data_IF_580266295047
#
_entry.id   IF_580266295047
#
_cell.length_a   1.000
_cell.length_b   1.000
_cell.length_c   1.000
_cell.angle_alpha   90.00
_cell.angle_beta   90.00
_cell.angle_gamma   90.00
#
_symmetry.space_group_name_H-M   'P 1'
#
loop_
_entity.id
_entity.type
_entity.pdbx_description
1 polymer ?
#
# COMPACT_ATOMS: atom_id res chain seq x y z
N UNK A 1 -1.47 -8.20 14.88
CA UNK A 1 -0.51 -6.69 14.97
C UNK A 1 -2.16 -5.93 14.61
N UNK A 2 -2.41 -4.80 14.46
CA UNK A 2 -2.97 -4.18 14.33
C UNK A 2 -2.68 -2.81 13.65
N UNK A 3 -3.86 -2.30 12.32
CA UNK A 3 -2.80 -0.83 12.54
C UNK A 3 -2.37 -0.40 13.06
N UNK A 4 -2.68 0.42 14.00
CA UNK A 4 -2.27 1.08 14.86
C UNK A 4 -0.91 0.93 15.16
N UNK A 5 -0.61 -0.04 15.92
CA UNK A 5 0.74 -1.00 15.88
C UNK A 5 1.65 -0.82 14.83
N UNK A 6 1.06 -1.18 13.37
CA UNK A 6 1.88 -1.37 12.21
C UNK A 6 2.46 0.33 12.15
N UNK A 7 1.51 1.39 12.39
CA UNK A 7 2.42 2.57 11.71
C UNK A 7 3.20 2.89 12.98
N UNK A 8 3.11 2.60 13.89
CA UNK A 8 4.38 2.84 15.42
C UNK A 8 5.15 2.52 15.43
N UNK A 9 5.47 1.21 14.60
CA UNK A 9 6.87 0.65 14.14
C UNK A 9 7.92 1.68 13.54
N UNK A 10 9.10 1.42 13.29
CA UNK A 10 10.04 1.75 13.06
C UNK A 10 10.88 1.55 11.85
N UNK A 11 11.72 2.10 10.97
CA UNK A 11 11.79 1.52 9.72
C UNK A 11 12.75 0.55 9.75
N UNK A 12 13.42 0.28 10.49
CA UNK A 12 14.03 -1.33 10.94
C UNK A 12 13.12 -2.29 11.08
N UNK A 13 12.07 -2.37 11.76
CA UNK A 13 11.27 -3.30 12.21
C UNK A 13 10.44 -3.52 10.78
N UNK A 14 10.03 -2.51 9.92
CA UNK A 14 9.34 -3.08 8.70
C UNK A 14 9.74 -3.67 8.03
N UNK A 15 11.53 -3.55 7.47
CA UNK A 15 12.39 -4.42 7.11
C UNK A 15 12.12 -5.64 6.39
N UNK A 16 11.32 -6.16 7.42
CA UNK A 16 11.15 -8.40 7.64
C UNK A 16 9.83 -8.26 6.94
N UNK A 17 9.02 -7.19 6.61
CA UNK A 17 7.97 -7.41 5.84
C UNK A 17 7.85 -7.18 4.18
N UNK A 18 6.73 -7.79 3.59
CA UNK A 18 6.65 -7.73 2.52
C UNK A 18 6.62 -6.39 1.71
N UNK A 19 7.35 -6.08 0.47
CA UNK A 19 7.37 -5.12 -0.35
C UNK A 19 6.31 -4.02 -0.09
N UNK A 20 4.92 -4.81 0.30
CA UNK A 20 3.63 -3.84 -0.45
C UNK A 20 3.68 -2.97 1.03
N UNK A 21 3.84 -3.96 2.39
CA UNK A 21 3.77 -3.69 3.51
C UNK A 21 4.66 -2.24 4.14
N UNK A 22 5.81 -2.70 3.30
CA UNK A 22 6.69 -1.50 3.32
C UNK A 22 6.54 -0.33 2.87
N UNK A 23 5.74 -0.43 1.66
CA UNK A 23 5.65 0.89 0.94
C UNK A 23 4.27 1.53 1.74
N UNK A 24 3.49 0.49 1.83
CA UNK A 24 1.90 1.25 2.70
C UNK A 24 2.70 1.81 4.01
N UNK A 25 3.39 1.24 4.87
CA UNK A 25 4.21 2.13 6.07
C UNK A 25 4.50 3.61 5.75
N UNK A 26 5.40 3.24 4.82
CA UNK A 26 6.53 4.59 4.16
C UNK A 26 5.21 6.06 3.67
N UNK A 27 4.35 5.51 3.23
CA UNK A 27 3.04 6.38 2.65
C UNK A 27 2.45 6.97 4.13
N UNK A 28 2.33 5.96 5.16
CA UNK A 28 1.32 6.21 6.37
C UNK A 28 2.17 7.48 6.95
N UNK A 29 3.74 7.34 6.94
CA UNK A 29 4.68 8.96 7.09
C UNK A 29 4.89 9.64 5.95
N UNK A 30 3.81 9.64 5.81
CA UNK A 30 3.52 10.57 4.67
C UNK A 30 5.03 11.08 3.37
N UNK A 31 5.60 10.04 3.10
CA UNK A 31 6.66 10.00 2.37
C UNK A 31 6.63 8.74 0.81
N UNK A 32 5.48 9.42 -0.18
CA UNK A 32 4.92 9.40 -1.09
C UNK A 32 6.12 8.23 -1.97
N UNK A 33 7.41 8.96 -1.95
CA UNK A 33 8.41 8.75 -2.98
C UNK A 33 8.83 7.80 -2.72
N UNK A 34 9.17 7.22 -1.46
CA UNK A 34 9.86 6.29 -0.63
C UNK A 34 8.77 5.41 -0.90
N UNK A 35 7.32 5.32 -0.60
CA UNK A 35 6.72 4.19 -1.05
C UNK A 35 6.79 3.96 -2.50
N UNK A 36 6.49 4.67 -3.54
CA UNK A 36 6.60 4.33 -4.24
C UNK A 36 7.86 3.42 -5.22
N UNK A 37 8.44 4.15 -4.80
CA UNK A 37 9.87 3.51 -5.17
C UNK A 37 10.28 2.16 -4.95
N UNK A 38 9.96 1.52 -3.76
CA UNK A 38 9.82 0.37 -3.16
C UNK A 38 9.50 -0.58 -4.03
N UNK A 39 8.31 -0.35 -4.52
CA UNK A 39 7.08 -1.69 -5.57
C UNK A 39 6.85 -0.83 -6.81
N UNK A 40 7.45 0.18 -7.33
CA UNK A 40 7.81 0.59 -9.04
C UNK A 40 8.32 -0.33 -9.61
N UNK A 41 9.00 -1.35 -9.52
CA UNK A 41 8.98 -2.83 -10.59
C UNK A 41 8.72 -3.80 -9.93
N UNK A 42 7.84 -4.12 -8.57
CA UNK A 42 7.51 -5.24 -8.30
C UNK A 42 6.20 -5.70 -9.04
N UNK A 43 6.48 -6.77 -9.37
CA UNK A 43 5.15 -7.70 -9.95
C UNK A 43 3.86 -8.47 -9.10
N UNK A 44 3.98 -8.61 -8.25
CA UNK A 44 2.90 -8.86 -7.11
C UNK A 44 1.32 -8.35 -7.19
N UNK A 45 0.56 -8.83 -6.82
CA UNK A 45 -0.54 -7.99 -7.02
C UNK A 45 -0.86 -7.38 -5.96
N UNK A 46 -0.19 -7.69 -4.43
CA UNK A 46 -0.25 -6.89 -3.52
C UNK A 46 0.78 -5.31 -4.21
N UNK A 47 1.70 -5.74 -4.44
CA UNK A 47 2.15 -4.45 -4.65
C UNK A 47 1.71 -3.39 -5.76
N UNK A 48 0.53 -3.74 -6.56
CA UNK A 48 0.28 -3.42 -7.48
C UNK A 48 -1.04 -2.57 -6.74
N UNK A 49 -1.84 -3.22 -5.75
CA UNK A 49 -3.05 -2.79 -5.27
C UNK A 49 -2.70 -1.68 -4.14
N UNK A 50 -1.04 -1.65 -3.68
CA UNK A 50 -0.67 -0.13 -3.17
C UNK A 50 -0.21 0.77 -4.46
N UNK A 51 0.04 0.91 -5.28
CA UNK A 51 0.68 1.62 -6.43
C UNK A 51 -0.59 2.23 -7.56
N UNK A 52 -1.56 1.44 -7.32
CA UNK A 52 -2.86 1.76 -7.48
C UNK A 52 -3.29 3.38 -6.89
N UNK A 53 -3.50 2.52 -5.41
CA UNK A 53 -3.76 3.62 -4.42
C UNK A 53 -2.88 4.65 -3.94
N UNK A 54 -1.39 4.34 -4.44
CA UNK A 54 -0.65 5.71 -4.59
C UNK A 54 -0.83 6.68 -5.41
N UNK A 55 -1.01 6.70 -7.01
CA UNK A 55 -1.29 7.29 -8.36
C UNK A 55 -3.03 7.72 -7.85
N UNK A 56 -3.81 7.23 -7.51
CA UNK A 56 -5.10 7.47 -6.86
C UNK A 56 -4.46 8.74 -5.83
N UNK A 57 -4.10 8.54 -4.84
CA UNK A 57 -3.56 9.81 -3.60
C UNK A 57 -3.07 10.95 -4.81
N UNK A 58 -2.21 10.76 -6.04
CA UNK A 58 -1.47 11.94 -6.41
C UNK A 58 -2.54 12.32 -7.46
N UNK A 59 -3.55 11.96 -7.63
CA UNK A 59 -4.99 12.40 -8.98
C UNK A 59 -4.49 11.60 -10.22
N UNK A 60 -3.48 10.79 -9.68
CA UNK A 60 -3.43 9.90 -11.38
C UNK A 60 -4.24 9.02 -11.94
N UNK A 61 -5.86 9.36 -11.96
CA UNK A 61 -6.69 8.32 -12.11
C UNK A 61 -6.71 6.85 -13.17
N UNK A 62 -5.75 7.65 -14.00
CA UNK A 62 -5.67 6.67 -15.30
C UNK A 62 -4.43 5.63 -15.17
N UNK A 63 -3.61 5.81 -14.60
CA UNK A 63 -2.65 5.24 -13.85
C UNK A 63 -3.14 4.16 -12.52
N UNK A 64 -3.40 4.83 -11.97
CA UNK A 64 -4.38 4.16 -10.69
C UNK A 64 -5.62 2.94 -11.35
N UNK A 65 -6.21 3.38 -12.67
CA UNK A 65 -6.55 1.97 -12.62
C UNK A 65 -5.98 1.28 -13.89
N UNK A 66 -5.03 1.56 -14.23
CA UNK A 66 -4.36 0.53 -14.70
C UNK A 66 -3.05 -0.41 -13.81
N UNK A 67 -3.14 -0.26 -12.66
CA UNK A 67 -2.83 -0.84 -11.05
C UNK A 67 -3.89 -1.61 -10.61
N UNK A 68 -5.34 -0.81 -10.52
CA UNK A 68 -6.43 -1.77 -10.07
C UNK A 68 -6.28 -3.28 -10.73
N UNK A 69 -6.42 -2.89 -12.15
CA UNK A 69 -6.70 -3.69 -12.89
C UNK A 69 -5.79 -5.59 -12.46
N UNK A 70 -4.43 -4.67 -12.77
CA UNK A 70 -2.82 -5.77 -11.86
C UNK A 70 -3.54 -6.29 -10.87
N UNK A 71 -3.65 -5.18 -9.80
CA UNK A 71 -3.76 -5.94 -8.17
C UNK A 71 -5.15 -6.81 -8.57
N UNK A 72 -6.15 -7.19 -9.27
CA UNK A 72 -7.31 -7.87 -9.31
C UNK A 72 -7.95 -7.38 -8.35
N UNK A 73 -8.44 -6.32 -7.55
CA UNK A 73 -8.61 -5.65 -6.76
C UNK A 73 -9.80 -4.42 -7.84
N UNK A 74 -10.94 -4.14 -7.09
CA UNK A 74 -11.66 -3.00 -7.78
C UNK A 74 -11.34 -1.69 -7.31
N UNK A 75 -11.48 -0.72 -8.24
CA UNK A 75 -11.58 0.54 -8.09
C UNK A 75 -11.88 1.06 -6.70
N UNK A 76 -11.43 1.50 -5.84
CA UNK A 76 -11.94 2.38 -4.50
C UNK A 76 -12.99 3.44 -4.83
N UNK A 77 -13.63 3.10 -3.87
CA UNK A 77 -14.65 4.57 -3.94
C UNK A 77 -14.84 4.97 -2.58
N UNK A 78 -14.00 4.64 -1.55
CA UNK A 78 -13.54 4.97 -0.14
C UNK A 78 -12.34 6.29 -0.43
N UNK A 79 -12.73 7.32 1.00
CA UNK A 79 -12.12 8.04 0.93
C UNK A 79 -10.37 7.52 1.27
N UNK A 80 -9.62 8.14 1.04
CA UNK A 80 -8.12 7.78 0.83
C UNK A 80 -7.62 7.18 1.83
N UNK A 81 -8.36 7.88 3.26
CA UNK A 81 -7.60 7.28 4.26
C UNK A 81 -8.30 6.04 4.76
N UNK A 82 -9.69 5.32 4.21
CA UNK A 82 -10.42 4.76 4.69
C UNK A 82 -9.80 3.38 3.32
N UNK A 83 -9.60 3.70 2.09
CA UNK A 83 -8.63 2.74 1.21
C UNK A 83 -7.07 2.26 1.84
N UNK A 84 -6.39 3.55 2.20
CA UNK A 84 -5.07 3.00 3.11
C UNK A 84 -5.35 2.06 4.27
N UNK A 85 -6.24 2.17 5.31
CA UNK A 85 -6.44 1.52 6.05
C UNK A 85 -6.58 -0.01 5.56
N UNK A 86 -7.93 -0.04 5.18
CA UNK A 86 -8.45 -1.24 4.07
C UNK A 86 -7.31 -2.19 3.80
N UNK A 87 -6.38 -1.59 2.71
CA UNK A 87 -4.94 -2.08 2.61
C UNK A 87 -4.39 -2.56 3.73
N UNK A 88 -4.12 -1.82 4.81
CA UNK A 88 -3.25 -1.94 5.89
C UNK A 88 -3.45 -3.78 6.20
N UNK A 89 -5.06 -3.04 6.42
CA UNK A 89 -5.51 -4.73 7.29
C UNK A 89 -5.68 -6.19 6.79
N UNK A 90 -5.84 -5.51 5.10
CA UNK A 90 -5.91 -7.12 4.76
C UNK A 90 -4.41 -7.43 4.80
N UNK A 91 -3.16 -6.85 4.22
CA UNK A 91 -1.83 -7.05 4.07
C UNK A 91 -1.61 -7.15 5.53
N UNK A 92 -1.74 -6.93 6.26
CA UNK A 92 -1.68 -7.57 7.77
C UNK A 92 -1.99 -8.82 8.19
N UNK A 93 -3.32 -8.99 7.82
CA UNK A 93 -3.81 -10.43 8.09
C UNK A 93 -3.02 -11.37 6.96
N UNK A 94 -2.51 -11.32 6.10
CA UNK A 94 -1.82 -12.29 5.35
C UNK A 94 -0.80 -12.62 6.31
N UNK A 95 -0.02 -11.34 6.65
CA UNK A 95 1.39 -11.80 7.09
C UNK A 95 1.16 -12.60 8.72
N UNK A 96 0.06 -12.92 9.04
CA UNK A 96 -0.13 -13.26 10.33
C UNK A 96 -1.19 -14.39 10.35
N UNK A 97 -1.39 -14.80 9.38
CA UNK A 97 -1.71 -16.19 9.18
C UNK A 97 -1.14 -17.53 8.98
#
# INVERSE_FOLDING_TARGET
MTVEEFIKQNAEQIKTYPLALQALWHDYQENWHQSHSLIDTAGDKDSAWVHAYLHRKEGDIGNARYWYRRSGKPESRLSLSRERQEIARVLIQEITN
#
